data_IF_958284560846
#
_entry.id   IF_958284560846
#
_cell.length_a   1.000
_cell.length_b   1.000
_cell.length_c   1.000
_cell.angle_alpha   90.00
_cell.angle_beta   90.00
_cell.angle_gamma   90.00
#
_symmetry.space_group_name_H-M   'P 1'
#
loop_
_entity.id
_entity.type
_entity.pdbx_description
1 polymer ?
#
# COMPACT_ATOMS: atom_id res chain seq x y z
N UNK A 1 -7.96 -3.75 8.17
CA UNK A 1 -8.62 -3.41 9.11
C UNK A 1 -7.41 -3.01 10.81
N UNK A 2 -6.57 -4.25 11.30
CA UNK A 2 -5.92 -4.16 12.43
C UNK A 2 -4.56 -3.14 12.06
N UNK A 3 -4.38 -3.18 10.72
CA UNK A 3 -3.26 -1.99 10.67
C UNK A 3 -3.18 -0.64 11.05
N UNK A 4 -4.84 0.03 9.91
CA UNK A 4 -4.98 1.15 9.65
C UNK A 4 -5.73 1.67 10.93
N UNK A 5 -6.49 0.71 12.06
CA UNK A 5 -7.02 1.59 12.95
C UNK A 5 -6.36 2.47 13.81
N UNK A 6 -6.92 3.33 14.66
CA UNK A 6 -6.16 4.07 15.68
C UNK A 6 -5.94 3.40 16.75
N UNK A 7 -6.72 2.14 17.20
CA UNK A 7 -6.09 1.45 18.36
C UNK A 7 -5.77 0.33 17.64
N UNK A 8 -4.67 0.28 16.42
CA UNK A 8 -3.68 -0.66 15.88
C UNK A 8 -3.24 -1.54 17.22
N UNK A 9 -2.92 -2.85 16.98
CA UNK A 9 -1.61 -3.34 18.43
C UNK A 9 0.02 -2.87 17.77
N UNK A 10 -0.18 -2.71 16.51
CA UNK A 10 0.97 -1.97 15.90
C UNK A 10 1.33 -1.06 15.77
N UNK A 11 2.42 -0.48 16.96
CA UNK A 11 2.75 0.64 17.13
C UNK A 11 4.40 0.69 17.18
N UNK A 12 4.79 1.86 17.75
CA UNK A 12 6.45 1.91 17.80
C UNK A 12 7.32 1.16 18.60
N UNK A 13 6.70 0.18 19.47
CA UNK A 13 6.76 -0.71 20.40
C UNK A 13 6.84 -2.23 19.80
N UNK A 14 5.72 -2.14 18.94
CA UNK A 14 5.44 -3.30 18.64
C UNK A 14 5.73 -3.20 16.96
N UNK A 15 6.72 -3.38 16.30
CA UNK A 15 6.97 -3.30 15.07
C UNK A 15 6.83 -2.58 13.97
N UNK A 16 6.40 -1.33 14.34
CA UNK A 16 6.16 0.02 13.62
C UNK A 16 7.46 0.64 13.36
N UNK A 17 8.07 1.45 12.47
CA UNK A 17 9.22 1.77 12.25
C UNK A 17 8.80 3.47 12.40
N UNK A 18 9.47 4.14 12.46
CA UNK A 18 9.47 5.82 12.34
C UNK A 18 8.81 6.28 11.21
N UNK A 19 9.26 5.27 9.71
CA UNK A 19 8.61 5.48 8.37
C UNK A 19 7.53 5.33 8.35
N UNK A 20 6.88 4.13 8.98
CA UNK A 20 5.70 3.04 9.23
C UNK A 20 4.69 4.12 10.13
N UNK A 21 5.25 4.98 11.16
CA UNK A 21 4.41 5.92 11.96
C UNK A 21 4.19 7.33 11.20
N UNK A 22 5.43 8.28 10.12
CA UNK A 22 4.86 9.00 9.34
C UNK A 22 3.63 8.41 8.37
N UNK A 23 3.44 7.50 7.98
CA UNK A 23 2.84 6.60 6.31
C UNK A 23 2.01 6.64 6.90
N UNK A 24 1.51 5.56 8.23
CA UNK A 24 -0.03 5.33 8.84
C UNK A 24 -0.85 6.42 9.41
N UNK A 25 0.13 7.17 10.30
CA UNK A 25 -0.74 8.47 10.98
C UNK A 25 -1.68 9.58 10.12
N UNK A 26 -0.93 9.59 9.21
CA UNK A 26 -1.79 10.27 7.79
C UNK A 26 -3.48 9.39 7.63
N UNK A 27 -3.24 8.49 7.08
CA UNK A 27 -4.23 7.44 6.84
C UNK A 27 -5.00 7.24 8.16
N UNK A 28 -4.53 7.08 9.27
CA UNK A 28 -5.22 7.44 10.49
C UNK A 28 -6.17 8.41 11.17
N UNK A 29 -4.96 9.17 10.39
CA UNK A 29 -6.35 10.58 10.72
C UNK A 29 -7.59 10.47 9.95
N UNK A 30 -7.43 9.84 8.62
CA UNK A 30 -8.55 10.20 7.47
C UNK A 30 -9.94 9.41 7.99
N UNK A 31 -8.98 8.52 8.31
CA UNK A 31 -10.02 6.97 8.48
C UNK A 31 -11.13 7.42 10.11
N UNK A 32 -10.73 8.34 11.20
CA UNK A 32 -10.86 8.40 12.39
C UNK A 32 -11.39 10.15 12.59
N UNK A 33 -11.78 10.97 11.38
CA UNK A 33 -12.40 12.33 11.17
C UNK A 33 -12.68 12.59 12.50
N UNK A 34 -12.53 13.73 12.96
CA UNK A 34 -13.28 14.60 14.09
C UNK A 34 -14.47 14.71 14.48
N UNK A 35 -15.46 14.25 15.44
CA UNK A 35 -16.86 14.91 15.01
C UNK A 35 -16.82 15.84 15.28
N UNK A 36 -16.71 16.29 13.70
CA UNK A 36 -17.22 17.82 13.30
C UNK A 36 -19.28 18.15 13.68
N UNK A 37 -19.45 18.95 14.65
CA UNK A 37 -20.71 19.44 14.87
C UNK A 37 -21.17 20.07 13.63
N UNK A 38 -21.11 19.37 11.96
CA UNK A 38 -22.13 19.97 11.49
C UNK A 38 -23.70 19.56 11.46
N UNK A 39 -23.95 20.68 12.20
CA UNK A 39 -26.04 21.07 12.69
C UNK A 39 -26.25 20.92 11.20
N UNK A 40 -27.72 20.90 10.94
CA UNK A 40 -28.73 20.97 9.85
C UNK A 40 -28.35 22.49 9.61
N UNK A 41 -28.05 23.20 9.67
CA UNK A 41 -27.84 24.30 9.10
C UNK A 41 -26.91 24.80 7.97
N UNK A 42 -27.04 25.50 7.09
CA UNK A 42 -26.22 25.55 5.78
C UNK A 42 -25.23 26.38 6.19
N UNK A 43 -24.75 27.19 7.18
CA UNK A 43 -23.31 27.30 7.47
C UNK A 43 -22.72 26.22 8.06
N UNK A 44 -23.13 25.37 8.67
CA UNK A 44 -22.41 23.84 9.11
C UNK A 44 -21.87 23.08 8.28
N UNK A 45 -22.26 23.23 7.11
CA UNK A 45 -22.02 22.41 5.89
C UNK A 45 -20.43 21.98 5.51
N UNK A 46 -19.45 20.78 6.48
CA UNK A 46 -18.21 20.82 5.79
C UNK A 46 -18.56 19.68 4.84
N UNK A 47 -17.87 20.03 3.81
CA UNK A 47 -17.50 18.97 2.56
C UNK A 47 -17.07 17.39 3.05
N UNK A 48 -17.64 16.19 2.62
CA UNK A 48 -17.38 15.02 3.22
C UNK A 48 -15.89 14.56 2.67
N UNK A 49 -15.38 14.32 3.67
CA UNK A 49 -13.75 14.06 3.11
C UNK A 49 -14.07 12.97 1.90
N UNK A 50 -12.94 12.45 0.58
CA UNK A 50 -13.00 11.72 -0.04
C UNK A 50 -12.74 10.71 0.47
N UNK A 51 -12.98 9.15 -0.28
CA UNK A 51 -13.26 8.16 -0.28
C UNK A 51 -11.98 7.60 -0.14
N UNK A 52 -11.23 6.70 1.17
CA UNK A 52 -10.25 6.38 1.35
C UNK A 52 -10.29 5.05 0.53
N UNK A 53 -9.10 4.95 -0.58
CA UNK A 53 -9.15 4.34 -1.52
C UNK A 53 -7.81 2.80 -1.31
N UNK A 54 -8.43 1.86 -0.76
CA UNK A 54 -7.58 0.76 -0.54
C UNK A 54 -7.47 -0.12 -1.83
N UNK A 55 -5.98 0.13 -2.28
CA UNK A 55 -5.70 -0.88 -3.69
C UNK A 55 -5.49 -2.49 -3.41
N UNK A 56 -6.42 -3.22 -3.35
CA UNK A 56 -6.20 -4.53 -2.95
C UNK A 56 -5.33 -5.83 -4.22
N UNK A 57 -3.96 -5.93 -4.16
CA UNK A 57 -3.16 -6.68 -5.57
C UNK A 57 -3.24 -7.46 -4.91
N UNK A 58 -3.51 -8.61 -6.65
CA UNK A 58 -3.47 -9.82 -6.39
C UNK A 58 -4.70 -10.43 -5.94
N UNK A 59 -5.72 -9.59 -5.90
CA UNK A 59 -7.20 -9.63 -5.04
C UNK A 59 -7.80 -11.52 -5.78
N UNK A 60 -7.50 -12.58 -5.14
CA UNK A 60 -8.13 -13.99 -5.52
C UNK A 60 -9.22 -14.23 -4.92
N UNK A 61 -9.02 -14.99 -3.30
CA UNK A 61 -10.20 -15.00 -2.53
C UNK A 61 -10.81 -13.97 -2.37
N UNK A 62 -9.98 -13.20 -1.94
CA UNK A 62 -10.34 -11.08 -1.79
C UNK A 62 -11.72 -11.09 -2.39
N UNK A 63 -11.22 -11.17 -3.44
CA UNK A 63 -12.73 -10.35 -4.77
C UNK A 63 -13.90 -11.46 -4.48
N UNK A 64 -13.55 -12.70 -4.38
CA UNK A 64 -14.50 -13.74 -4.23
C UNK A 64 -15.41 -13.91 -3.04
N UNK A 65 -15.35 -13.08 -1.80
CA UNK A 65 -15.24 -12.65 -0.39
C UNK A 65 -16.75 -12.58 -0.70
N UNK A 66 -17.91 -12.87 -0.10
CA UNK A 66 -19.43 -11.95 0.57
C UNK A 66 -19.13 -10.37 0.84
N UNK A 67 -19.71 -9.84 0.10
CA UNK A 67 -19.72 -8.22 0.51
C UNK A 67 -20.11 -7.78 1.42
N UNK A 68 -21.08 -8.61 2.21
CA UNK A 68 -21.06 -8.57 3.87
C UNK A 68 -19.84 -8.22 4.40
N UNK A 69 -18.82 -9.28 4.13
CA UNK A 69 -17.68 -9.51 4.87
C UNK A 69 -16.61 -8.07 5.05
N UNK A 70 -16.79 -7.32 3.69
CA UNK A 70 -16.46 -6.14 3.40
C UNK A 70 -16.91 -4.64 4.19
N UNK A 71 -18.31 -4.78 4.50
CA UNK A 71 -19.21 -3.61 4.77
C UNK A 71 -18.77 -4.15 6.20
N UNK A 72 -18.22 -5.05 6.87
CA UNK A 72 -17.84 -4.98 8.09
C UNK A 72 -16.83 -3.79 8.99
N UNK A 73 -15.73 -3.55 7.67
CA UNK A 73 -15.13 -2.42 7.54
C UNK A 73 -16.02 -0.80 8.20
N UNK A 74 -17.23 -0.52 8.24
CA UNK A 74 -17.79 0.30 8.41
C UNK A 74 -18.06 0.19 10.26
N UNK A 75 -18.48 -1.02 10.78
CA UNK A 75 -18.39 -0.91 12.17
C UNK A 75 -17.45 -0.77 12.95
N UNK A 76 -15.63 -1.09 11.85
CA UNK A 76 -14.51 -0.24 12.67
C UNK A 76 -14.03 1.07 11.94
N UNK A 77 -14.82 1.62 11.26
CA UNK A 77 -14.55 3.30 10.62
C UNK A 77 -16.03 3.83 10.13
N UNK A 78 -16.57 3.82 11.43
CA UNK A 78 -18.52 4.26 11.05
C UNK A 78 -18.52 5.83 10.20
N UNK A 79 -17.37 6.67 10.28
CA UNK A 79 -17.16 8.14 9.83
C UNK A 79 -16.42 8.13 8.47
N UNK A 80 -15.32 6.95 8.33
CA UNK A 80 -14.94 7.13 6.98
C UNK A 80 -15.37 6.31 5.58
N UNK A 81 -15.23 6.78 4.42
CA UNK A 81 -16.18 5.97 3.42
C UNK A 81 -14.97 5.50 2.57
N UNK A 82 -15.23 4.14 2.13
CA UNK A 82 -13.94 3.36 1.46
C UNK A 82 -14.65 3.48 0.31
N UNK A 83 -13.70 3.13 -1.10
CA UNK A 83 -13.41 2.48 -2.21
C UNK A 83 -12.43 1.78 -2.28
N UNK A 84 -12.87 -0.02 -2.23
CA UNK A 84 -11.88 -0.81 -2.17
C UNK A 84 -11.85 -1.28 -3.61
N UNK A 85 -10.27 -1.18 -4.20
CA UNK A 85 -10.13 -1.46 -5.75
C UNK A 85 -9.32 -3.04 -5.61
N UNK A 86 -10.05 -3.58 -6.63
CA UNK A 86 -9.46 -4.74 -6.56
C UNK A 86 -8.60 -4.74 -7.79
N UNK A 87 -7.35 -5.67 -8.17
CA UNK A 87 -6.95 -5.74 -9.31
C UNK A 87 -6.03 -6.92 -9.04
N UNK A 88 -6.27 -7.69 -10.02
CA UNK A 88 -5.52 -8.88 -10.45
C UNK A 88 -6.01 -9.44 -12.33
N UNK A 89 -5.00 -10.26 -12.36
CA UNK A 89 -5.61 -11.26 -13.58
C UNK A 89 -6.75 -11.79 -13.05
N UNK A 90 -6.94 -12.82 -11.97
CA UNK A 90 -7.54 -13.58 -11.42
C UNK A 90 -8.41 -12.87 -10.51
N UNK A 91 -8.93 -11.67 -10.22
CA UNK A 91 -9.97 -11.12 -9.57
C UNK A 91 -11.09 -11.39 -9.42
N UNK A 92 -11.25 -12.14 -10.82
CA UNK A 92 -12.85 -12.69 -11.17
C UNK A 92 -12.78 -13.81 -11.23
N UNK A 93 -11.63 -14.75 -10.53
CA UNK A 93 -11.83 -16.14 -10.40
C UNK A 93 -12.68 -16.74 -9.57
N UNK A 94 -13.47 -17.75 -9.64
CA UNK A 94 -14.30 -18.43 -8.88
C UNK A 94 -15.67 -17.75 -8.54
N UNK A 95 -15.94 -16.55 -9.70
CA UNK A 95 -17.13 -15.46 -9.97
C UNK A 95 -17.78 -15.52 -11.80
N UNK A 96 -17.86 -16.95 -11.56
CA UNK A 96 -18.70 -17.20 -13.22
C UNK A 96 -20.13 -16.91 -12.97
N UNK A 97 -21.00 -16.81 -12.54
CA UNK A 97 -22.12 -15.90 -12.46
C UNK A 97 -22.34 -14.75 -12.55
N UNK A 98 -21.36 -14.23 -12.58
CA UNK A 98 -21.12 -12.41 -13.02
C UNK A 98 -20.32 -12.30 -14.22
N UNK A 99 -20.39 -13.15 -15.12
CA UNK A 99 -20.13 -12.92 -16.58
C UNK A 99 -21.02 -12.86 -17.43
N UNK A 100 -20.93 -12.14 -18.44
CA UNK A 100 -19.72 -11.54 -19.13
C UNK A 100 -19.54 -10.40 -18.24
N UNK A 101 -18.22 -10.06 -18.54
CA UNK A 101 -17.52 -8.71 -17.99
C UNK A 101 -18.51 -7.81 -18.58
N UNK A 102 -18.24 -6.19 -18.46
CA UNK A 102 -18.55 -5.54 -18.94
C UNK A 102 -17.69 -5.03 -19.66
N UNK A 103 -18.62 -4.48 -20.72
CA UNK A 103 -17.87 -4.36 -22.22
C UNK A 103 -17.17 -2.92 -21.89
N UNK A 104 -15.67 -3.27 -22.64
CA UNK A 104 -14.70 -1.87 -22.76
C UNK A 104 -15.56 -0.89 -23.53
N UNK A 105 -15.45 0.05 -22.80
CA UNK A 105 -16.19 1.58 -23.65
C UNK A 105 -15.55 2.63 -23.74
N UNK A 106 -15.71 4.03 -23.38
CA UNK A 106 -14.90 4.90 -23.74
C UNK A 106 -15.02 5.61 -22.32
N UNK A 107 -15.75 5.35 -21.38
CA UNK A 107 -16.35 5.43 -20.21
C UNK A 107 -15.83 4.55 -19.04
N UNK A 108 -15.65 3.36 -19.85
CA UNK A 108 -14.75 2.20 -18.87
C UNK A 108 -14.04 1.20 -20.10
N UNK A 109 -12.81 2.43 -20.03
CA UNK A 109 -11.69 1.58 -20.78
C UNK A 109 -11.22 -0.03 -20.65
N UNK A 110 -11.13 -0.20 -19.29
CA UNK A 110 -10.89 -1.15 -18.85
C UNK A 110 -11.87 -2.64 -18.16
N UNK A 111 -12.91 -1.92 -18.40
CA UNK A 111 -14.12 -3.39 -18.10
C UNK A 111 -13.99 -3.33 -16.82
N UNK A 112 -14.16 -2.42 -16.07
CA UNK A 112 -13.93 -2.58 -14.52
C UNK A 112 -15.78 -2.47 -13.93
N UNK A 113 -15.53 -3.44 -13.39
CA UNK A 113 -16.89 -3.77 -12.55
C UNK A 113 -16.92 -3.11 -11.06
N UNK A 114 -17.96 -2.07 -11.44
CA UNK A 114 -18.44 -1.02 -10.05
C UNK A 114 -19.62 -1.24 -9.28
N UNK A 115 -19.56 -1.67 -7.84
CA UNK A 115 -20.33 -1.53 -7.34
C UNK A 115 -20.13 -0.90 -6.56
N UNK A 116 -21.40 0.21 -6.43
CA UNK A 116 -21.75 1.37 -5.65
C UNK A 116 -22.62 1.74 -4.81
N UNK A 117 -21.95 2.11 -3.71
CA UNK A 117 -23.19 2.73 -2.57
C UNK A 117 -23.60 1.19 -1.49
N UNK A 118 -22.51 0.05 -1.56
CA UNK A 118 -22.71 -1.22 -0.32
C UNK A 118 -22.96 -0.46 1.02
N UNK A 119 -23.27 -0.47 1.62
CA UNK A 119 -24.06 -0.30 2.99
C UNK A 119 -24.11 1.48 2.81
N UNK A 120 -24.00 2.14 2.11
CA UNK A 120 -24.16 3.70 1.95
C UNK A 120 -22.74 4.56 1.90
N UNK A 121 -21.69 3.70 2.05
CA UNK A 121 -20.06 3.99 2.55
C UNK A 121 -18.89 3.29 2.07
N UNK A 122 -19.51 2.83 0.94
CA UNK A 122 -18.41 1.43 0.13
C UNK A 122 -18.71 1.82 -1.21
N UNK A 123 -17.74 1.98 -2.33
CA UNK A 123 -17.52 1.60 -3.51
C UNK A 123 -16.56 0.59 -3.61
N UNK A 124 -16.96 -0.58 -4.15
CA UNK A 124 -16.04 -1.48 -4.67
C UNK A 124 -15.72 -1.60 -6.07
N UNK A 125 -14.47 -1.72 -6.81
CA UNK A 125 -14.44 -1.63 -8.20
C UNK A 125 -13.26 -2.64 -8.22
N UNK A 126 -13.54 -3.72 -9.47
CA UNK A 126 -13.04 -4.71 -9.52
C UNK A 126 -12.41 -4.64 -11.03
N UNK A 127 -11.10 -4.80 -11.21
CA UNK A 127 -9.84 -4.59 -12.20
C UNK A 127 -9.50 -5.91 -12.44
N UNK A 128 -9.81 -6.54 -13.85
CA UNK A 128 -9.29 -7.97 -14.53
C UNK A 128 -7.78 -7.43 -15.70
N UNK A 129 -6.84 -7.13 -14.59
CA UNK A 129 -5.71 -6.56 -15.28
C UNK A 129 -4.64 -6.59 -14.34
N UNK A 130 -3.73 -6.28 -14.53
CA UNK A 130 -2.32 -5.93 -13.91
C UNK A 130 -1.91 -4.77 -13.09
N UNK A 131 -1.69 -4.35 -12.22
CA UNK A 131 -0.72 -2.85 -11.14
C UNK A 131 -0.17 -2.34 -12.39
N UNK A 132 0.74 -2.92 -12.80
CA UNK A 132 1.74 -1.64 -13.85
C UNK A 132 0.93 -1.50 -14.83
N UNK A 133 -0.19 -2.50 -15.57
CA UNK A 133 -0.55 -1.42 -16.91
C UNK A 133 -1.20 -0.62 -16.73
N UNK A 134 -2.74 -0.62 -15.31
CA UNK A 134 -3.62 0.70 -14.81
C UNK A 134 -2.14 1.90 -14.25
N UNK A 135 -1.40 1.51 -13.88
CA UNK A 135 -0.52 2.84 -13.34
C UNK A 135 -0.04 3.64 -14.58
N UNK A 136 0.60 2.79 -15.57
CA UNK A 136 1.33 3.41 -17.19
C UNK A 136 0.55 4.02 -17.85
N UNK A 137 -0.81 3.43 -17.44
CA UNK A 137 -1.97 4.59 -18.11
C UNK A 137 -2.38 5.36 -17.49
N UNK A 138 -2.16 5.66 -16.19
CA UNK A 138 -2.21 6.57 -15.18
C UNK A 138 -3.64 6.46 -14.63
N UNK A 139 -4.23 5.42 -14.52
CA UNK A 139 -5.99 5.36 -14.20
C UNK A 139 -6.37 5.65 -13.17
N UNK A 140 -5.28 5.68 -11.65
CA UNK A 140 -5.44 5.95 -10.34
C UNK A 140 -4.95 7.35 -10.21
N UNK A 141 -4.12 7.86 -10.97
CA UNK A 141 -3.36 8.95 -10.61
C UNK A 141 -4.29 10.09 -10.41
N UNK A 142 -3.93 11.08 -9.68
CA UNK A 142 -2.45 11.37 -8.42
C UNK A 142 -2.67 10.76 -7.10
N UNK A 143 -1.56 9.63 -7.01
CA UNK A 143 -1.56 9.18 -5.52
C UNK A 143 -1.48 10.02 -3.96
N UNK A 144 -2.29 9.83 -3.24
CA UNK A 144 -2.70 10.63 -2.13
C UNK A 144 -2.25 9.62 -1.03
N UNK A 145 -0.94 9.73 -0.19
CA UNK A 145 -0.63 8.98 1.04
C UNK A 145 -1.53 9.38 2.16
N UNK A 146 -2.30 10.35 2.10
CA UNK A 146 -3.83 10.72 3.42
C UNK A 146 -4.89 9.73 2.78
N UNK A 147 -4.88 9.45 1.89
CA UNK A 147 -6.24 8.86 1.18
C UNK A 147 -5.72 7.14 0.83
N UNK A 148 -5.01 6.47 0.09
CA UNK A 148 -4.46 5.74 -0.72
C UNK A 148 -3.56 4.63 0.26
N UNK A 149 -3.94 3.57 -0.06
CA UNK A 149 -2.90 2.27 0.89
C UNK A 149 -3.20 1.17 -0.24
N UNK A 150 -2.28 0.14 -0.17
CA UNK A 150 -2.09 -0.70 -0.73
C UNK A 150 -2.01 -1.97 0.45
N UNK A 151 -3.09 -3.18 -0.13
CA UNK A 151 -2.96 -4.15 0.51
C UNK A 151 -3.06 -4.95 0.26
N UNK A 152 -1.78 -6.23 -0.28
CA UNK A 152 -1.64 -7.31 -0.37
C UNK A 152 -1.82 -8.87 0.30
N UNK A 153 -2.65 -9.33 -0.20
CA UNK A 153 -3.10 -10.96 1.08
C UNK A 153 -2.15 -12.15 0.04
N UNK A 154 -1.28 -12.53 0.93
CA UNK A 154 -0.04 -13.07 0.52
C UNK A 154 0.28 -13.29 -0.99
N UNK A 155 0.99 -12.58 -1.04
CA UNK A 155 0.87 -11.66 -2.65
C UNK A 155 2.02 -12.93 -3.16
N UNK A 156 2.90 -13.62 -2.47
CA UNK A 156 4.17 -14.60 -3.24
C UNK A 156 5.07 -14.27 -3.86
N UNK A 157 5.23 -12.66 -3.52
CA UNK A 157 6.25 -11.82 -4.20
C UNK A 157 7.60 -12.85 -4.54
N UNK A 158 8.63 -13.56 -3.66
CA UNK A 158 9.40 -14.29 -3.75
C UNK A 158 8.99 -15.85 -3.95
N UNK A 159 7.89 -16.13 -4.23
CA UNK A 159 7.46 -17.67 -4.85
C UNK A 159 8.07 -17.77 -5.94
N UNK A 160 8.65 -18.98 -6.19
CA UNK A 160 9.30 -19.62 -7.55
C UNK A 160 8.37 -19.16 -8.90
N UNK A 161 6.97 -19.60 -8.43
CA UNK A 161 5.86 -19.38 -9.70
C UNK A 161 5.24 -18.31 -9.72
N UNK A 162 5.25 -17.15 -8.49
CA UNK A 162 4.89 -15.86 -9.00
C UNK A 162 5.34 -14.63 -9.46
N UNK A 163 7.12 -14.71 -8.52
CA UNK A 163 8.06 -14.04 -8.21
C UNK A 163 7.52 -12.75 -9.65
N UNK A 164 8.14 -13.47 -11.12
CA UNK A 164 8.09 -13.14 -12.21
C UNK A 164 6.81 -12.03 -12.39
N UNK A 165 6.20 -12.22 -11.84
CA UNK A 165 4.75 -11.37 -12.67
C UNK A 165 4.52 -9.96 -11.79
N UNK A 166 5.30 -10.01 -10.73
CA UNK A 166 5.50 -8.81 -9.53
C UNK A 166 6.52 -8.09 -9.70
N UNK A 167 8.02 -8.26 -10.62
CA UNK A 167 8.91 -7.67 -11.13
C UNK A 167 8.77 -6.17 -12.01
N UNK A 168 7.74 -6.31 -12.81
CA UNK A 168 7.02 -5.26 -13.67
C UNK A 168 6.11 -4.38 -12.03
N UNK A 169 5.72 -4.68 -11.49
CA UNK A 169 4.89 -4.25 -10.65
C UNK A 169 5.73 -3.56 -9.49
N UNK A 170 6.43 -3.96 -8.70
CA UNK A 170 7.27 -3.36 -7.46
C UNK A 170 7.67 -2.35 -7.69
N UNK A 171 8.62 -1.67 -8.57
CA UNK A 171 9.47 -0.38 -9.12
C UNK A 171 8.11 0.43 -9.20
N UNK A 172 6.57 0.64 -9.84
CA UNK A 172 6.14 1.09 -9.71
C UNK A 172 4.79 1.51 -8.55
N UNK A 173 4.92 0.19 -7.87
CA UNK A 173 4.71 0.53 -6.11
C UNK A 173 5.07 1.56 -5.44
N UNK A 174 6.81 1.37 -5.93
CA UNK A 174 7.34 2.22 -5.22
C UNK A 174 7.16 3.46 -5.22
N UNK A 175 7.09 3.46 -6.63
CA UNK A 175 7.06 5.51 -6.90
C UNK A 175 5.67 6.00 -6.82
N UNK A 176 4.46 5.23 -6.05
CA UNK A 176 3.68 6.20 -5.40
C UNK A 176 3.95 6.12 -4.13
N UNK A 177 4.99 6.08 -3.30
CA UNK A 177 4.95 6.23 -2.29
C UNK A 177 4.18 6.86 -0.95
N UNK A 178 3.11 5.49 -1.34
CA UNK A 178 1.56 4.95 -0.47
C UNK A 178 2.55 3.51 0.26
N UNK A 179 1.74 3.61 1.46
CA UNK A 179 1.70 2.64 1.94
C UNK A 179 1.25 1.33 1.60
N UNK A 180 2.04 0.31 1.85
CA UNK A 180 1.63 -1.27 1.29
C UNK A 180 1.91 -2.06 2.50
N UNK A 181 1.01 -2.77 2.53
CA UNK A 181 0.58 -3.74 3.75
C UNK A 181 0.87 -4.97 3.07
N UNK A 182 1.33 -6.03 3.70
CA UNK A 182 1.34 -7.32 2.82
C UNK A 182 0.92 -8.26 4.32
N UNK A 183 0.61 -9.33 3.78
CA UNK A 183 0.79 -10.53 4.86
C UNK A 183 1.30 -11.82 4.11
N UNK A 184 1.18 -12.87 5.04
CA UNK A 184 1.79 -14.11 4.55
C UNK A 184 1.05 -15.27 5.04
N UNK A 185 1.39 -16.15 4.77
CA UNK A 185 0.96 -17.88 5.11
C UNK A 185 1.65 -18.72 6.29
N UNK A 186 3.10 -18.62 6.25
CA UNK A 186 3.80 -18.94 6.60
C UNK A 186 5.24 -17.86 6.98
N UNK A 187 5.63 -18.09 8.07
CA UNK A 187 6.94 -17.31 9.17
C UNK A 187 7.96 -17.24 7.51
N UNK A 188 7.83 -18.58 7.04
CA UNK A 188 8.86 -18.87 5.61
C UNK A 188 8.83 -18.03 4.49
N UNK A 189 7.14 -17.97 4.15
CA UNK A 189 7.06 -17.25 2.72
C UNK A 189 6.99 -16.00 3.33
N UNK A 190 6.66 -15.40 4.59
CA UNK A 190 6.81 -13.57 4.43
C UNK A 190 8.45 -13.41 4.44
N UNK A 191 9.07 -14.36 5.20
CA UNK A 191 10.88 -13.98 5.68
C UNK A 191 11.64 -13.82 3.50
N UNK A 192 10.78 -15.03 2.88
CA UNK A 192 11.21 -15.02 1.62
C UNK A 192 10.47 -14.11 0.45
N UNK A 193 9.23 -13.56 0.82
CA UNK A 193 8.74 -12.38 -0.16
C UNK A 193 9.87 -10.89 0.60
N UNK A 194 10.07 -10.44 1.28
CA UNK A 194 10.63 -9.50 2.44
C UNK A 194 12.11 -9.71 1.76
N UNK A 195 12.77 -10.87 1.80
CA UNK A 195 14.36 -10.93 0.65
C UNK A 195 14.55 -10.43 -0.50
N UNK A 196 13.04 -11.43 -1.16
CA UNK A 196 12.38 -10.66 -2.92
C UNK A 196 12.38 -9.14 -2.88
N UNK A 197 12.16 -8.32 -2.19
CA UNK A 197 11.59 -6.91 -2.26
C UNK A 197 13.14 -6.39 -1.72
N UNK A 198 13.80 -6.60 -0.92
CA UNK A 198 14.98 -6.03 -0.43
C UNK A 198 15.61 -6.04 -1.89
N UNK A 199 15.68 -7.60 -2.13
CA UNK A 199 17.07 -7.54 -3.48
C UNK A 199 16.10 -6.93 -5.00
N UNK A 200 14.97 -6.91 -4.93
CA UNK A 200 14.65 -6.35 -5.83
C UNK A 200 14.32 -4.73 -6.12
N UNK A 201 14.30 -3.90 -5.16
CA UNK A 201 13.76 -3.00 -4.73
C UNK A 201 15.32 -1.96 -4.90
N UNK A 202 16.31 -2.99 -4.67
CA UNK A 202 17.81 -2.32 -4.37
C UNK A 202 17.80 -0.92 -3.52
N UNK A 203 17.64 -0.98 -2.38
CA UNK A 203 17.47 0.01 -1.43
C UNK A 203 16.57 1.15 -1.26
N UNK A 204 15.46 1.12 -2.44
CA UNK A 204 13.90 2.08 -2.85
C UNK A 204 13.18 1.99 -1.68
N UNK A 205 12.77 0.48 -0.96
CA UNK A 205 12.04 -0.23 0.07
C UNK A 205 12.71 0.45 1.50
N UNK A 206 12.04 1.28 1.62
CA UNK A 206 11.64 1.30 3.44
C UNK A 206 10.69 0.52 3.71
N UNK A 207 11.24 -0.03 5.12
CA UNK A 207 10.50 -0.86 6.12
C UNK A 207 9.30 0.10 6.75
N UNK A 208 8.11 -0.24 6.58
CA UNK A 208 7.28 0.31 7.78
C UNK A 208 6.63 -0.24 8.99
N UNK A 209 6.54 -1.43 8.75
CA UNK A 209 6.39 -2.59 9.54
C UNK A 209 6.94 -4.06 9.26
N UNK A 210 7.61 -4.20 10.15
CA UNK A 210 8.48 -5.10 10.59
C UNK A 210 7.63 -6.23 10.60
N UNK A 211 8.76 -7.83 9.87
CA UNK A 211 7.66 -8.90 9.98
C UNK A 211 7.49 -9.22 11.45
N UNK A 212 6.24 -9.64 11.51
CA UNK A 212 5.43 -10.20 12.34
C UNK A 212 4.52 -11.23 12.62
N UNK A 213 4.25 -11.55 13.56
CA UNK A 213 2.71 -12.66 13.56
C UNK A 213 1.71 -11.62 13.85
N UNK A 214 0.70 -12.20 13.16
CA UNK A 214 -0.55 -11.13 12.74
C UNK A 214 -1.15 -11.20 13.92
N UNK A 215 -1.45 -10.53 15.13
CA UNK A 215 -2.44 -10.67 16.07
C UNK A 215 -3.73 -10.97 15.87
N UNK A 216 -4.06 -10.51 14.40
CA UNK A 216 -6.04 -10.97 14.27
C UNK A 216 -5.42 -12.37 13.02
N UNK A 217 -4.66 -12.92 12.68
CA UNK A 217 -4.64 -13.93 11.92
C UNK A 217 -6.08 -14.88 12.08
N UNK A 218 -6.32 -15.52 11.10
CA UNK A 218 -6.72 -16.74 11.55
C UNK A 218 -6.43 -17.78 12.12
N UNK A 219 -7.21 -18.59 13.11
CA UNK A 219 -7.48 -19.47 14.07
C UNK A 219 -7.51 -20.74 13.08
N UNK A 220 -7.92 -20.79 12.08
CA UNK A 220 -8.29 -21.67 11.21
C UNK A 220 -6.89 -22.05 10.46
N UNK A 221 -6.34 -23.67 10.72
CA UNK A 221 -5.40 -24.14 9.94
C UNK A 221 -5.88 -24.70 8.72
N UNK A 222 -5.04 -24.71 7.85
CA UNK A 222 -5.64 -24.91 6.21
C UNK A 222 -4.03 -26.10 6.44
N UNK A 223 -4.79 -27.50 5.74
CA UNK A 223 -3.93 -28.22 5.42
C UNK A 223 -3.67 -28.68 4.07
N UNK A 224 -2.57 -28.62 3.58
CA UNK A 224 -2.47 -28.91 2.09
C UNK A 224 -2.29 -30.47 1.97
N UNK A 225 -3.43 -30.68 0.91
CA UNK A 225 -3.53 -32.20 0.82
C UNK A 225 -2.75 -33.21 0.18
N UNK A 226 -1.56 -32.60 -0.52
CA UNK A 226 -0.40 -33.08 -0.95
C UNK A 226 0.46 -33.33 0.00
N UNK A 227 0.72 -32.50 0.93
CA UNK A 227 1.51 -32.90 2.10
C UNK A 227 1.49 -32.19 3.60
N UNK A 228 -0.30 -33.21 3.95
CA UNK A 228 -0.91 -33.19 5.54
C UNK A 228 -0.27 -32.87 6.60
N UNK A 229 1.77 -33.00 6.25
CA UNK A 229 2.22 -33.44 7.70
C UNK A 229 2.93 -32.21 7.82
N UNK A 230 3.74 -31.56 6.70
CA UNK A 230 4.77 -30.90 6.65
C UNK A 230 4.39 -29.39 6.12
N UNK A 231 3.32 -29.13 5.59
CA UNK A 231 2.23 -28.07 5.25
C UNK A 231 1.10 -27.53 6.21
N UNK A 232 1.18 -27.07 7.02
CA UNK A 232 0.24 -26.47 7.97
C UNK A 232 -0.04 -24.85 7.52
N UNK A 233 -0.85 -24.35 7.15
CA UNK A 233 -0.82 -22.83 7.28
C UNK A 233 -1.83 -22.18 8.04
N UNK A 234 -1.45 -21.24 7.97
CA UNK A 234 -3.15 -20.30 8.08
C UNK A 234 -3.05 -18.93 7.60
N UNK A 235 -4.47 -18.68 7.28
CA UNK A 235 -4.91 -17.53 6.38
C UNK A 235 -4.24 -16.17 7.27
N UNK A 236 -3.45 -14.96 6.72
CA UNK A 236 -3.24 -13.65 7.10
C UNK A 236 -1.97 -14.32 8.57
N UNK A 237 -1.43 -15.61 8.57
CA UNK A 237 -0.44 -15.69 10.08
C UNK A 237 0.41 -14.72 10.21
N UNK A 238 1.13 -14.30 9.33
CA UNK A 238 1.85 -12.68 9.17
C UNK A 238 1.60 -11.56 8.57
N UNK A 239 2.41 -10.65 9.35
CA UNK A 239 1.91 -9.17 8.93
C UNK A 239 3.35 -8.13 8.89
N UNK A 240 3.32 -7.72 7.42
CA UNK A 240 4.66 -6.85 7.57
C UNK A 240 4.22 -5.68 6.54
N UNK A 241 4.86 -4.79 6.54
CA UNK A 241 4.78 -3.76 4.85
C UNK A 241 6.17 -2.88 4.96
N UNK A 242 5.71 -2.03 3.86
CA UNK A 242 6.75 -1.44 2.89
C UNK A 242 6.17 0.04 2.61
N UNK A 243 7.07 0.86 1.66
CA UNK A 243 6.74 1.75 1.17
C UNK A 243 8.39 2.09 -0.05
N UNK A 244 7.90 3.02 -0.90
CA UNK A 244 8.98 3.57 -1.59
C UNK A 244 9.51 4.83 -1.01
N UNK A 245 11.14 4.97 -0.83
CA UNK A 245 11.78 5.86 0.05
C UNK A 245 11.28 7.48 -0.53
N UNK A 246 11.33 8.50 0.54
CA UNK A 246 10.99 9.73 -0.04
C UNK A 246 12.53 10.67 0.22
N UNK A 247 13.21 11.20 -0.84
CA UNK A 247 14.29 11.70 -0.83
C UNK A 247 13.69 12.93 -0.06
N UNK A 248 14.58 13.40 0.92
CA UNK A 248 14.07 14.42 1.40
C UNK A 248 14.87 15.69 0.81
N UNK A 249 14.11 16.83 0.20
CA UNK A 249 14.93 17.71 -0.83
C UNK A 249 15.90 18.48 -0.44
N UNK A 250 16.70 18.51 0.84
CA UNK A 250 17.75 18.87 1.74
C UNK A 250 19.15 18.52 1.14
N UNK A 251 19.16 17.44 0.44
CA UNK A 251 20.86 17.04 0.29
C UNK A 251 20.84 17.80 -1.25
N UNK A 252 20.63 18.64 -1.70
CA UNK A 252 20.54 19.13 -2.83
C UNK A 252 21.28 19.86 -3.27
N UNK A 253 20.64 21.19 -1.98
CA UNK A 253 21.07 22.01 -1.86
C UNK A 253 22.07 22.86 -1.26
N UNK A 254 22.65 21.99 -0.04
CA UNK A 254 23.70 21.89 0.85
C UNK A 254 24.88 21.49 0.25
N UNK A 255 25.17 20.71 -0.72
CA UNK A 255 26.39 20.04 -0.91
C UNK A 255 26.93 20.90 -2.61
N UNK A 256 26.30 21.77 -3.03
CA UNK A 256 26.96 22.52 -4.49
C UNK A 256 27.08 24.08 -3.68
N UNK A 257 26.58 24.40 -2.79
CA UNK A 257 27.38 25.81 -1.80
C UNK A 257 28.70 25.53 -1.47
N UNK A 258 28.69 24.25 -0.87
CA UNK A 258 29.73 23.90 0.26
C UNK A 258 30.77 23.58 -0.86
N UNK A 259 31.24 23.61 -2.06
CA UNK A 259 31.77 22.85 -2.43
C UNK A 259 32.19 24.27 -3.62
N UNK A 260 31.43 25.25 -3.98
CA UNK A 260 31.48 26.72 -4.31
C UNK A 260 32.36 27.33 -3.76
N UNK A 261 32.15 27.67 -1.83
CA UNK A 261 32.94 28.47 -1.36
C UNK A 261 34.51 28.04 -0.96
N UNK A 262 34.79 26.60 -1.17
CA UNK A 262 36.26 26.19 -0.36
C UNK A 262 36.93 26.12 -1.68
N UNK A 263 36.50 26.22 -3.09
CA UNK A 263 37.33 26.12 -4.28
C UNK A 263 38.22 27.95 -4.37
N UNK A 264 37.63 28.74 -4.08
CA UNK A 264 38.41 30.24 -4.07
C UNK A 264 39.06 30.96 -2.89
N UNK A 265 39.14 30.29 -1.46
CA UNK A 265 40.03 30.59 -0.36
C UNK A 265 41.10 30.11 -0.74
N UNK A 266 41.40 28.97 -1.61
CA UNK A 266 43.07 28.30 -2.01
C UNK A 266 43.48 29.13 -2.77
N UNK A 267 42.52 29.61 -3.88
CA UNK A 267 43.66 30.54 -5.04
C UNK A 267 44.04 31.23 -4.93
N UNK A 268 43.55 32.40 -3.43
CA UNK A 268 43.92 33.56 -3.14
C UNK A 268 44.77 33.46 -2.25
N UNK A 269 45.72 32.87 -1.20
CA UNK A 269 46.73 31.87 -0.88
C UNK A 269 47.81 31.96 -1.64
N UNK A 270 48.17 31.55 -2.87
CA UNK A 270 49.23 31.16 -3.66
C UNK A 270 49.90 32.34 -4.39
N UNK A 271 49.49 33.11 -4.69
CA UNK A 271 49.63 34.57 -5.79
C UNK A 271 50.20 35.72 -4.77
N UNK A 272 50.03 35.53 -3.44
CA UNK A 272 50.56 35.89 -2.59
C UNK A 272 52.32 35.80 -2.54
N UNK A 273 53.02 34.91 -2.70
CA UNK A 273 54.14 34.57 -1.77
C UNK A 273 55.41 34.60 -3.00
N UNK A 274 54.76 35.02 -4.55
CA UNK A 274 55.57 35.27 -5.85
C UNK A 274 56.70 36.23 -6.14
N UNK A 275 56.21 37.50 -5.37
CA UNK A 275 56.55 39.17 -5.51
C UNK A 275 57.29 39.11 -4.30
N UNK A 276 58.53 38.42 -3.75
CA UNK A 276 59.72 39.46 -3.62
C UNK A 276 61.14 38.31 -3.66
N UNK A 277 61.75 38.53 -4.93
CA UNK A 277 63.17 38.83 -4.22
C UNK A 277 63.34 39.20 -6.17
#
# INVERSE_FOLDING_TARGET
>A
GSVLHELSPYGLKNGLTAEGLRSLSALRYTLHPPRTGAGTDIKGLRPNPPPVRLFILGARAESSLPREVWIQLFHLFPRATFHLIFIGPESMANRDAEFPLPARTASNPWGAIVEDRLGGQMKISTYVEYFHTLHAAQAFAPYDPYFDGFVCFHPGLGHPASSHEWEATLPQLLETKVPIICTGYTDFDMHRDIAWVEEKSRGEADVMLQPQENRFRSLRWDLNDLDPAGDVSAGNWGVWGFRGKRYEADEYRGRAAAAAGSGQEAEREGESEVIRQ
#
